data_IF_722539647269
#
_entry.id   IF_722539647269
#
_cell.length_a   1.000
_cell.length_b   1.000
_cell.length_c   1.000
_cell.angle_alpha   90.00
_cell.angle_beta   90.00
_cell.angle_gamma   90.00
#
_symmetry.space_group_name_H-M   'P 1'
#
loop_
_entity.id
_entity.type
_entity.pdbx_description
1 polymer ?
#
# COMPACT_ATOMS: atom_id res chain seq x y z
N UNK A 1 -26.46 40.90 10.33
CA UNK A 1 -25.39 41.53 9.77
C UNK A 1 -24.48 41.85 10.65
N UNK A 2 -22.65 41.17 10.40
CA UNK A 2 -22.36 40.97 9.10
C UNK A 2 -21.35 40.29 9.90
N UNK A 3 -21.05 38.65 9.18
CA UNK A 3 -19.24 38.14 9.28
C UNK A 3 -18.52 39.31 8.39
N UNK A 4 -17.46 38.31 8.57
CA UNK A 4 -16.24 38.90 8.02
C UNK A 4 -15.94 38.22 6.96
N UNK A 5 -15.80 37.89 5.74
CA UNK A 5 -15.51 36.89 4.25
C UNK A 5 -14.58 36.97 3.62
N UNK A 6 -13.76 35.84 3.79
CA UNK A 6 -12.48 35.92 2.74
C UNK A 6 -11.37 36.58 2.84
N UNK A 7 -10.26 35.85 3.02
CA UNK A 7 -9.25 35.51 2.02
C UNK A 7 -8.50 33.97 2.06
N UNK A 8 -9.00 33.27 0.92
CA UNK A 8 -9.24 33.40 -0.65
C UNK A 8 -7.63 33.27 -0.97
N UNK A 9 -6.59 32.19 -0.22
CA UNK A 9 -4.93 31.97 -0.61
C UNK A 9 -5.15 30.46 -0.87
N UNK A 10 -5.30 29.86 -2.42
CA UNK A 10 -4.58 29.20 -2.68
C UNK A 10 -3.45 29.21 -3.18
N UNK A 11 -2.05 29.30 -2.21
CA UNK A 11 -0.88 29.37 -2.41
C UNK A 11 0.16 28.04 -1.68
N UNK A 12 0.64 27.42 -1.97
CA UNK A 12 1.77 25.95 -1.79
C UNK A 12 1.28 25.62 -0.20
N UNK A 13 0.69 24.55 -0.26
CA UNK A 13 0.49 22.95 0.61
C UNK A 13 2.15 22.90 0.67
N UNK A 14 3.11 23.47 1.52
CA UNK A 14 4.43 23.18 1.85
C UNK A 14 3.13 22.27 2.72
N UNK A 15 4.18 21.12 2.82
CA UNK A 15 3.43 19.59 3.75
C UNK A 15 4.38 19.59 4.56
N UNK A 16 3.94 20.45 5.79
CA UNK A 16 4.36 20.56 7.06
C UNK A 16 4.91 19.25 7.50
N UNK A 17 5.62 19.13 8.39
CA UNK A 17 5.93 18.12 8.90
C UNK A 17 5.84 17.88 9.87
N UNK A 18 4.58 16.20 10.67
CA UNK A 18 4.23 16.53 11.52
C UNK A 18 5.04 16.00 13.07
N UNK A 19 5.76 16.58 14.01
CA UNK A 19 6.36 16.69 14.80
C UNK A 19 5.79 15.40 16.21
N UNK A 20 4.43 15.69 15.99
CA UNK A 20 3.49 14.80 17.12
C UNK A 20 3.48 13.57 16.66
N UNK A 21 2.67 13.22 15.37
CA UNK A 21 1.89 11.92 14.76
C UNK A 21 2.80 11.71 14.00
N UNK A 22 4.07 11.04 14.35
CA UNK A 22 5.06 10.27 13.33
C UNK A 22 4.68 9.31 12.63
N UNK A 23 3.29 8.25 12.61
CA UNK A 23 3.43 7.61 11.74
C UNK A 23 1.29 7.89 11.47
N UNK A 24 1.13 8.69 11.01
CA UNK A 24 -0.30 8.77 10.45
C UNK A 24 -0.96 7.58 9.54
N UNK A 25 -0.46 7.02 8.89
CA UNK A 25 -0.98 5.82 8.40
C UNK A 25 -0.52 4.59 9.35
N UNK A 26 -0.42 4.70 10.66
CA UNK A 26 -0.42 3.06 11.39
C UNK A 26 0.45 2.06 11.18
N UNK A 27 1.56 2.37 10.07
CA UNK A 27 1.85 1.30 9.59
C UNK A 27 3.11 0.63 10.61
N UNK A 28 3.63 1.43 12.04
CA UNK A 28 3.70 0.95 13.15
C UNK A 28 3.18 0.26 13.98
N UNK A 29 1.59 -0.16 13.95
CA UNK A 29 0.76 -0.13 15.11
C UNK A 29 1.28 -1.43 15.83
N UNK A 30 1.92 -2.49 15.35
CA UNK A 30 1.86 -3.38 15.96
C UNK A 30 3.49 -3.69 17.19
N UNK A 31 4.14 -2.46 16.97
CA UNK A 31 5.40 -2.60 17.48
C UNK A 31 5.38 -1.36 18.56
N UNK A 32 3.83 -1.11 19.21
CA UNK A 32 3.98 -0.70 20.49
C UNK A 32 4.41 -1.12 21.50
N UNK A 33 5.49 -1.05 22.21
CA UNK A 33 5.74 -1.78 23.58
C UNK A 33 5.32 -0.87 24.48
N UNK A 34 4.07 -0.97 24.61
CA UNK A 34 3.66 -0.29 26.37
C UNK A 34 4.19 -1.16 27.54
N UNK A 35 4.29 -0.86 28.64
CA UNK A 35 4.66 -1.52 29.67
C UNK A 35 3.97 -2.76 29.97
N UNK A 36 2.46 -2.40 30.12
CA UNK A 36 1.66 -3.19 30.10
C UNK A 36 1.31 -4.57 29.39
N UNK A 37 1.77 -4.36 27.90
CA UNK A 37 2.03 -5.58 26.83
C UNK A 37 2.85 -5.87 26.94
N UNK A 38 3.80 -5.78 27.44
CA UNK A 38 5.33 -6.33 27.60
C UNK A 38 5.31 -7.65 28.56
N UNK A 39 4.82 -6.53 29.72
CA UNK A 39 5.25 -7.41 31.28
C UNK A 39 3.53 -8.17 31.66
N UNK A 40 3.15 -7.46 31.31
CA UNK A 40 1.17 -7.88 31.80
C UNK A 40 0.90 -9.21 32.56
N UNK A 41 1.16 -8.71 33.88
CA UNK A 41 0.78 -9.36 35.11
C UNK A 41 -0.53 -9.68 34.87
N UNK A 42 -0.73 -11.12 34.96
CA UNK A 42 -2.47 -11.79 35.23
C UNK A 42 -3.03 -11.27 36.80
N UNK A 43 -4.33 -11.19 36.51
CA UNK A 43 -5.17 -10.81 37.81
C UNK A 43 -4.85 -11.50 39.07
N UNK A 44 -4.39 -12.72 39.16
CA UNK A 44 -4.04 -13.51 40.37
C UNK A 44 -3.02 -13.82 40.73
N UNK A 45 -1.50 -13.44 40.14
CA UNK A 45 -0.59 -13.56 40.40
C UNK A 45 0.20 -11.70 40.17
N UNK A 46 -0.73 -10.88 40.95
CA UNK A 46 -0.04 -9.19 41.01
C UNK A 46 1.52 -8.81 41.83
N UNK A 47 2.27 -8.30 41.25
CA UNK A 47 3.20 -8.36 42.30
C UNK A 47 3.07 -6.93 43.20
N UNK A 48 3.58 -6.30 44.20
CA UNK A 48 3.76 -5.27 44.89
C UNK A 48 3.58 -4.17 44.45
N UNK A 49 2.34 -3.61 43.95
CA UNK A 49 2.31 -1.76 43.80
C UNK A 49 3.38 -0.96 43.60
N UNK A 50 3.87 -0.85 44.81
CA UNK A 50 5.41 0.13 44.76
C UNK A 50 6.58 -0.45 43.73
N UNK A 51 6.62 -1.95 43.64
CA UNK A 51 7.42 -2.71 42.63
C UNK A 51 6.85 -2.08 41.12
N UNK A 52 5.30 -2.98 40.88
CA UNK A 52 4.84 -2.08 39.82
C UNK A 52 4.82 -0.50 39.62
N UNK A 53 4.65 0.11 40.03
CA UNK A 53 4.95 1.57 39.98
C UNK A 53 6.13 1.87 39.58
N UNK A 54 7.17 1.50 40.06
CA UNK A 54 8.27 1.59 40.17
C UNK A 54 9.22 1.51 38.82
N UNK A 55 9.22 0.11 38.64
CA UNK A 55 9.54 -1.00 37.63
C UNK A 55 8.25 0.18 35.83
N UNK A 56 7.18 0.31 36.22
CA UNK A 56 6.80 1.31 35.25
C UNK A 56 7.55 2.65 34.55
N UNK A 57 7.97 3.23 35.65
CA UNK A 57 8.78 4.51 35.70
C UNK A 57 10.31 4.09 35.22
N UNK A 58 10.40 3.30 35.45
CA UNK A 58 11.91 2.69 34.96
C UNK A 58 12.38 2.06 33.43
N UNK A 59 11.15 1.18 33.31
CA UNK A 59 10.90 0.85 31.40
C UNK A 59 10.95 2.04 30.64
N UNK A 60 9.75 3.17 31.01
CA UNK A 60 9.40 4.13 30.14
C UNK A 60 10.55 5.28 30.29
N UNK A 61 11.49 5.24 31.29
CA UNK A 61 12.58 6.30 31.05
C UNK A 61 13.77 5.84 30.34
N UNK A 62 13.99 4.04 30.67
CA UNK A 62 15.05 3.80 29.90
C UNK A 62 14.71 3.82 28.38
N UNK A 63 13.56 2.91 28.31
CA UNK A 63 13.47 3.22 26.81
C UNK A 63 13.24 4.46 26.17
N UNK A 64 12.79 5.08 26.69
CA UNK A 64 12.39 6.72 26.14
C UNK A 64 13.97 7.77 25.83
N UNK A 65 15.15 7.13 26.96
CA UNK A 65 16.43 7.55 26.58
C UNK A 65 17.26 6.83 25.71
N UNK A 66 17.29 5.35 25.88
CA UNK A 66 17.97 5.05 25.05
C UNK A 66 17.21 5.16 23.36
N UNK A 67 16.02 5.21 23.58
CA UNK A 67 15.69 5.15 21.90
C UNK A 67 16.07 6.67 21.24
N UNK A 68 15.71 7.81 22.46
CA UNK A 68 16.05 9.22 21.69
C UNK A 68 17.75 9.32 21.18
N UNK A 69 18.62 8.18 22.14
CA UNK A 69 19.95 8.42 21.93
C UNK A 69 20.33 7.96 20.61
N UNK A 70 19.80 6.50 20.59
CA UNK A 70 19.62 5.95 19.21
C UNK A 70 19.27 6.56 17.48
N UNK A 71 18.39 7.06 18.11
CA UNK A 71 17.21 8.15 16.61
C UNK A 71 18.34 9.15 16.55
N UNK A 72 19.23 9.77 17.26
CA UNK A 72 19.81 10.86 17.41
C UNK A 72 21.11 10.64 16.60
N UNK A 73 21.65 9.68 17.14
CA UNK A 73 23.33 8.96 16.81
C UNK A 73 23.10 8.47 15.17
N UNK A 74 21.64 7.66 14.88
CA UNK A 74 21.53 7.50 13.37
C UNK A 74 20.30 7.74 12.35
N UNK A 75 19.81 8.43 13.02
CA UNK A 75 18.00 8.88 12.26
C UNK A 75 18.30 9.85 11.27
N UNK A 76 19.77 10.88 11.32
CA UNK A 76 19.58 11.73 10.37
C UNK A 76 20.23 11.34 8.90
N UNK A 77 21.21 9.63 9.24
CA UNK A 77 22.07 9.14 8.45
C UNK A 77 20.90 8.37 7.49
N UNK A 78 20.46 7.64 8.60
CA UNK A 78 19.13 7.01 7.63
C UNK A 78 18.25 7.83 7.14
N UNK A 79 17.76 8.43 7.79
CA UNK A 79 16.38 9.98 6.60
C UNK A 79 17.13 10.23 5.31
N UNK A 80 18.62 10.53 5.38
CA UNK A 80 19.17 10.57 4.12
C UNK A 80 19.27 9.62 3.26
N UNK A 81 19.98 8.61 3.18
CA UNK A 81 19.52 6.94 3.14
C UNK A 81 18.45 6.81 2.64
N UNK A 82 17.73 6.62 2.81
CA UNK A 82 16.03 6.92 2.27
C UNK A 82 15.32 7.31 1.30
N UNK A 83 15.31 8.63 1.98
CA UNK A 83 15.91 9.42 0.47
C UNK A 83 16.19 9.80 -0.59
N UNK A 84 17.78 9.24 -0.49
CA UNK A 84 18.23 9.08 -1.56
C UNK A 84 17.82 7.50 -2.78
N UNK A 85 17.43 6.63 -1.83
CA UNK A 85 16.95 5.35 -2.19
C UNK A 85 15.35 5.19 -2.83
N UNK A 86 14.42 5.91 -2.47
CA UNK A 86 13.52 6.28 -2.93
C UNK A 86 13.67 7.27 -4.05
N UNK A 87 14.53 8.14 -4.52
CA UNK A 87 14.70 9.38 -5.31
C UNK A 87 15.12 8.86 -6.55
N UNK A 88 16.32 7.44 -6.28
CA UNK A 88 16.35 6.80 -7.66
C UNK A 88 15.50 5.66 -8.06
N UNK A 89 14.91 4.76 -7.25
CA UNK A 89 13.75 4.46 -7.86
C UNK A 89 12.57 4.60 -8.57
N UNK A 90 12.09 6.46 -7.95
CA UNK A 90 11.56 7.30 -8.56
C UNK A 90 12.20 7.39 -10.03
N UNK A 91 13.31 7.59 -9.94
CA UNK A 91 13.77 7.96 -11.40
C UNK A 91 14.07 6.95 -12.64
N UNK A 92 14.15 5.95 -11.60
CA UNK A 92 13.97 4.19 -12.86
C UNK A 92 13.34 4.19 -13.27
N UNK A 93 12.28 4.49 -12.22
CA UNK A 93 10.36 4.47 -12.37
C UNK A 93 9.97 4.70 -13.47
N UNK A 94 10.36 6.36 -13.54
CA UNK A 94 10.02 7.00 -14.88
C UNK A 94 10.58 6.96 -15.72
N UNK A 95 11.85 6.96 -15.81
CA UNK A 95 12.67 6.85 -17.21
C UNK A 95 13.32 5.46 -17.85
N UNK A 96 13.31 4.25 -16.71
CA UNK A 96 13.37 3.33 -17.45
C UNK A 96 12.34 2.31 -17.34
N UNK A 97 11.30 2.10 -16.42
CA UNK A 97 10.00 0.77 -16.58
C UNK A 97 8.95 1.86 -17.42
N UNK A 98 8.67 3.51 -16.77
CA UNK A 98 7.40 3.29 -17.90
C UNK A 98 7.59 3.47 -19.62
N UNK A 99 9.21 3.59 -20.12
CA UNK A 99 9.47 3.18 -21.60
C UNK A 99 9.42 2.06 -21.64
N UNK A 100 9.99 1.02 -20.97
CA UNK A 100 10.17 -0.31 -21.16
C UNK A 100 8.68 -1.20 -21.14
N UNK A 101 7.68 -0.98 -20.03
CA UNK A 101 6.85 -0.85 -20.46
C UNK A 101 5.80 -1.04 -21.60
N UNK A 102 5.95 0.78 -22.11
CA UNK A 102 5.16 1.23 -23.40
C UNK A 102 5.93 0.15 -24.31
N UNK A 103 7.22 0.33 -24.87
CA UNK A 103 8.07 -1.10 -25.54
C UNK A 103 7.12 -2.24 -25.24
N UNK A 104 7.37 -3.40 -24.33
CA UNK A 104 6.22 -4.46 -23.98
C UNK A 104 5.08 -4.43 -24.64
N UNK A 105 4.47 -3.23 -24.44
CA UNK A 105 2.71 -2.94 -24.63
C UNK A 105 3.10 -3.01 -26.17
N UNK A 106 3.69 -2.72 -26.94
CA UNK A 106 3.89 -2.88 -28.01
C UNK A 106 3.78 -3.79 -29.00
N UNK A 107 4.84 -5.37 -28.24
CA UNK A 107 5.06 -6.13 -28.41
C UNK A 107 3.85 -7.16 -27.90
N UNK A 108 3.54 -7.09 -27.21
CA UNK A 108 2.27 -7.63 -26.59
C UNK A 108 1.11 -7.31 -27.63
N UNK A 109 1.26 -6.02 -28.25
CA UNK A 109 0.05 -6.10 -29.36
C UNK A 109 0.15 -6.39 -30.34
N UNK A 110 1.40 -7.18 -30.79
CA UNK A 110 1.95 -7.70 -31.93
C UNK A 110 1.44 -9.41 -32.04
N UNK A 111 1.93 -9.56 -30.96
CA UNK A 111 1.50 -11.44 -30.51
C UNK A 111 -0.36 -11.17 -30.53
N UNK A 112 -0.93 -10.50 -29.84
CA UNK A 112 -2.47 -10.23 -29.77
C UNK A 112 -2.82 -10.16 -30.96
N UNK A 113 -2.29 -9.53 -32.25
CA UNK A 113 -3.00 -9.43 -33.49
C UNK A 113 -2.77 -10.72 -34.09
N UNK A 114 -1.59 -11.34 -33.97
CA UNK A 114 -1.15 -12.68 -34.40
C UNK A 114 -1.91 -13.97 -33.85
N UNK A 115 -2.13 -13.96 -32.55
CA UNK A 115 -3.50 -14.78 -32.21
C UNK A 115 -4.53 -14.71 -32.40
N UNK A 116 -5.16 -13.48 -32.50
CA UNK A 116 -6.71 -12.86 -33.14
C UNK A 116 -6.69 -13.44 -34.39
N UNK A 117 -5.59 -13.39 -35.26
CA UNK A 117 -5.77 -14.21 -36.48
C UNK A 117 -5.97 -15.06 -36.67
N UNK A 118 -4.98 -15.90 -35.90
CA UNK A 118 -5.07 -17.71 -36.15
C UNK A 118 -6.44 -18.17 -35.19
N UNK A 119 -6.99 -17.43 -34.33
CA UNK A 119 -8.54 -17.48 -33.88
C UNK A 119 -9.10 -17.45 -35.31
N UNK A 120 -9.39 -16.10 -35.70
CA UNK A 120 -10.43 -16.14 -36.53
C UNK A 120 -10.48 -16.45 -37.47
N UNK A 121 -9.35 -17.00 -38.24
CA UNK A 121 -8.62 -18.42 -39.36
C UNK A 121 -9.37 -19.70 -39.40
N UNK A 122 -8.73 -20.08 -37.67
CA UNK A 122 -8.86 -21.77 -37.36
C UNK A 122 -10.73 -21.93 -36.95
N UNK A 123 -10.73 -21.41 -35.82
CA UNK A 123 -12.24 -21.03 -35.17
C UNK A 123 -13.27 -20.15 -35.52
N UNK A 124 -12.86 -19.15 -35.86
CA UNK A 124 -14.19 -18.55 -37.04
C UNK A 124 -14.62 -19.33 -37.93
N UNK A 125 -14.67 -20.08 -38.71
CA UNK A 125 -15.17 -21.30 -39.53
C UNK A 125 -15.91 -22.48 -38.35
N UNK A 126 -14.87 -22.92 -38.02
CA UNK A 126 -15.46 -24.09 -36.98
C UNK A 126 -16.90 -23.45 -35.96
N UNK A 127 -17.11 -22.06 -35.47
CA UNK A 127 -17.79 -21.31 -34.59
C UNK A 127 -19.03 -21.17 -35.64
N UNK A 128 -18.79 -20.53 -36.58
CA UNK A 128 -20.04 -20.14 -37.86
C UNK A 128 -20.56 -22.17 -38.32
N UNK A 129 -19.88 -22.61 -38.73
CA UNK A 129 -20.55 -24.56 -38.94
C UNK A 129 -21.21 -24.90 -37.97
N UNK A 130 -20.86 -25.06 -36.79
CA UNK A 130 -21.43 -25.07 -35.33
C UNK A 130 -22.83 -24.69 -35.28
N UNK A 131 -22.61 -23.08 -35.62
CA UNK A 131 -23.92 -22.11 -35.10
C UNK A 131 -25.07 -22.48 -36.47
N UNK A 132 -24.52 -22.52 -37.71
CA UNK A 132 -25.42 -23.24 -38.57
C UNK A 132 -26.37 -24.27 -38.43
N UNK A 133 -25.25 -25.56 -37.88
CA UNK A 133 -25.83 -26.94 -37.48
C UNK A 133 -26.67 -26.50 -36.66
N UNK A 134 -26.92 -25.66 -35.26
CA UNK A 134 -27.57 -25.57 -34.42
C UNK A 134 -29.16 -25.06 -34.60
N UNK A 135 -29.11 -24.01 -35.70
CA UNK A 135 -29.72 -23.21 -36.02
C UNK A 135 -30.82 -23.77 -36.62
N UNK A 136 -30.92 -25.19 -37.67
CA UNK A 136 -31.55 -25.99 -38.50
C UNK A 136 -32.21 -26.89 -37.40
N UNK A 137 -31.77 -27.08 -36.12
CA UNK A 137 -32.64 -27.96 -35.23
C UNK A 137 -33.83 -26.99 -34.68
N UNK A 138 -35.05 -27.28 -35.56
CA UNK A 138 -36.16 -26.37 -34.88
C UNK A 138 -37.12 -27.97 -34.08
N UNK A 139 -37.28 -27.75 -33.16
CA UNK A 139 -38.47 -28.30 -32.21
C UNK A 139 -39.46 -27.77 -32.17
N UNK A 140 -40.09 -28.93 -32.84
CA UNK A 140 -41.90 -28.81 -32.27
C UNK A 140 -42.24 -29.12 -31.20
N UNK A 141 -42.95 -28.72 -30.07
CA UNK A 141 -43.80 -29.12 -29.27
C UNK A 141 -44.79 -29.49 -29.16
N UNK A 142 -45.01 -30.37 -29.61
CA UNK A 142 -46.31 -31.52 -29.43
C UNK A 142 -46.96 -31.33 -28.05
N UNK A 143 -48.25 -30.52 -28.22
CA UNK A 143 -49.07 -30.23 -27.02
C UNK A 143 -50.21 -31.79 -26.94
N UNK A 144 -49.72 -31.94 -25.93
CA UNK A 144 -50.46 -33.84 -25.65
C UNK A 144 -51.45 -33.50 -24.47
#
# INVERSE_FOLDING_TARGET
>A
MAAPKKSGGAAEAETSVDLVNRDPNSINSHIRSNFDEVLGEQPHAHSIDCLWSNSYKCYNCGFACLYKTLTVLTGLCLGLYWGCQFAFLTYCHVWCMTPMLKFQTIDLNLVKRFNLLILDTCCGPLCETLGLVCSRIKVQNVQK
#
